data_IF_694529915588
#
_entry.id   IF_694529915588
#
_cell.length_a   1.000
_cell.length_b   1.000
_cell.length_c   1.000
_cell.angle_alpha   90.00
_cell.angle_beta   90.00
_cell.angle_gamma   90.00
#
_symmetry.space_group_name_H-M   'P 1'
#
loop_
_entity.id
_entity.type
_entity.pdbx_description
1 polymer ?
#
# COMPACT_ATOMS: atom_id res chain seq x y z
N UNK A 1 -15.24 -16.96 8.52
CA UNK A 1 -14.77 -16.24 8.13
C UNK A 1 -15.33 -14.46 8.14
N UNK A 2 -14.65 -13.86 9.03
CA UNK A 2 -15.61 -12.29 8.84
C UNK A 2 -15.90 -11.65 7.47
N UNK A 3 -17.32 -11.11 7.29
CA UNK A 3 -17.74 -10.32 6.20
C UNK A 3 -16.55 -9.39 5.52
N UNK A 4 -16.01 -8.56 5.96
CA UNK A 4 -15.18 -7.45 5.42
C UNK A 4 -13.82 -8.24 5.11
N UNK A 5 -13.49 -9.29 5.48
CA UNK A 5 -12.60 -10.10 4.78
C UNK A 5 -12.54 -10.95 3.55
N UNK A 6 -13.85 -11.39 3.68
CA UNK A 6 -14.06 -11.81 2.14
C UNK A 6 -13.99 -10.86 1.02
N UNK A 7 -14.66 -9.99 1.19
CA UNK A 7 -15.19 -8.89 0.36
C UNK A 7 -13.93 -8.30 -0.14
N UNK A 8 -12.52 -8.30 0.77
CA UNK A 8 -11.55 -7.77 0.91
C UNK A 8 -10.43 -8.53 -0.12
N UNK A 9 -11.25 -9.76 0.01
CA UNK A 9 -10.14 -11.07 -0.72
C UNK A 9 -11.15 -10.99 -2.29
N UNK A 10 -12.37 -10.75 -2.37
CA UNK A 10 -12.53 -10.64 -3.80
C UNK A 10 -12.13 -8.93 -4.57
N UNK A 11 -11.81 -8.23 -3.75
CA UNK A 11 -11.28 -6.91 -4.22
C UNK A 11 -9.61 -7.59 -4.91
N UNK A 12 -9.07 -8.26 -3.88
CA UNK A 12 -7.32 -8.57 -4.53
C UNK A 12 -7.49 -9.39 -5.81
N UNK A 13 -9.08 -10.31 -6.04
CA UNK A 13 -9.08 -11.00 -7.37
C UNK A 13 -9.38 -10.44 -8.47
N UNK A 14 -10.33 -8.82 -8.05
CA UNK A 14 -9.99 -8.10 -9.37
C UNK A 14 -8.75 -7.56 -9.51
N UNK A 15 -7.71 -6.95 -8.18
CA UNK A 15 -6.33 -6.17 -8.26
C UNK A 15 -5.55 -7.64 -9.46
N UNK A 16 -5.40 -8.90 -9.30
CA UNK A 16 -4.94 -9.41 -9.47
C UNK A 16 -5.10 -9.81 -11.38
N UNK A 17 -6.62 -9.51 -11.62
CA UNK A 17 -7.27 -9.44 -13.20
C UNK A 17 -6.67 -8.17 -13.97
N UNK A 18 -5.84 -7.24 -12.94
CA UNK A 18 -5.85 -5.88 -13.27
C UNK A 18 -7.02 -5.16 -13.56
N UNK A 19 -7.83 -5.12 -12.90
CA UNK A 19 -9.13 -4.21 -12.98
C UNK A 19 -9.07 -3.42 -11.18
N UNK A 20 -8.01 -2.59 -11.04
CA UNK A 20 -8.13 -1.82 -9.85
C UNK A 20 -8.94 -0.40 -9.56
N UNK A 21 -9.73 -0.74 -10.33
CA UNK A 21 -10.89 0.31 -10.36
C UNK A 21 -12.13 -0.45 -9.32
N UNK A 22 -12.25 -1.82 -9.64
CA UNK A 22 -13.36 -2.90 -9.29
C UNK A 22 -12.72 -2.84 -7.24
N UNK A 23 -11.53 -3.16 -7.52
CA UNK A 23 -10.69 -3.76 -6.18
C UNK A 23 -10.66 -2.48 -5.32
N UNK A 24 -10.54 -1.27 -5.97
CA UNK A 24 -11.03 0.02 -4.89
C UNK A 24 -12.21 0.01 -4.29
N UNK A 25 -13.22 -0.43 -5.38
CA UNK A 25 -14.40 -0.31 -4.63
C UNK A 25 -14.81 -1.48 -3.22
N UNK A 26 -14.40 -2.41 -3.52
CA UNK A 26 -14.66 -3.79 -2.78
C UNK A 26 -13.28 -3.07 -1.32
N UNK A 27 -12.52 -2.79 -1.45
CA UNK A 27 -11.44 -2.40 -0.15
C UNK A 27 -12.26 -1.10 0.45
N UNK A 28 -12.62 -0.33 0.13
CA UNK A 28 -13.28 0.93 1.11
C UNK A 28 -14.51 0.10 1.45
N UNK A 29 -15.06 -0.16 1.18
CA UNK A 29 -16.38 -1.40 1.36
C UNK A 29 -15.83 -1.89 3.08
N UNK A 30 -14.71 -2.82 2.46
CA UNK A 30 -14.08 -3.63 3.15
C UNK A 30 -13.43 -2.71 4.90
N UNK A 31 -13.32 -1.65 3.99
CA UNK A 31 -12.64 -0.94 5.12
C UNK A 31 -13.65 0.27 6.42
N UNK A 32 -14.76 0.25 5.63
CA UNK A 32 -15.98 0.50 6.22
C UNK A 32 -16.68 -0.21 7.36
N UNK A 33 -16.70 -1.47 6.64
CA UNK A 33 -17.03 -2.75 7.62
C UNK A 33 -15.95 -3.03 8.52
N UNK A 34 -15.11 -3.15 8.53
CA UNK A 34 -13.97 -3.13 10.00
C UNK A 34 -14.47 -2.04 10.64
N UNK A 35 -14.22 -0.86 10.26
CA UNK A 35 -14.66 0.23 11.37
C UNK A 35 -15.83 0.27 11.91
N UNK A 36 -16.88 0.49 11.35
CA UNK A 36 -18.28 -0.27 11.59
C UNK A 36 -18.29 -1.18 12.66
N UNK A 37 -17.67 -2.71 12.41
CA UNK A 37 -17.33 -3.64 13.32
C UNK A 37 -16.12 -3.05 14.76
N UNK A 38 -15.80 -2.23 14.71
CA UNK A 38 -14.79 -1.75 16.10
C UNK A 38 -13.72 -2.67 15.68
N UNK A 39 -13.02 -3.49 14.28
CA UNK A 39 -12.18 -4.53 14.37
C UNK A 39 -10.91 -3.98 14.32
N UNK A 40 -9.85 -5.39 14.67
CA UNK A 40 -8.31 -4.65 15.14
C UNK A 40 -7.95 -3.79 14.19
N UNK A 41 -7.17 -2.93 14.35
CA UNK A 41 -6.40 -1.47 13.10
C UNK A 41 -5.98 -2.28 12.57
N UNK A 42 -5.10 -3.72 12.51
CA UNK A 42 -4.61 -4.07 11.43
C UNK A 42 -4.87 -4.46 10.23
N UNK A 43 -6.54 -4.93 10.23
CA UNK A 43 -7.45 -4.66 8.95
C UNK A 43 -7.69 -4.10 8.08
N UNK A 44 -7.82 -2.63 8.97
CA UNK A 44 -7.81 -0.97 8.60
C UNK A 44 -6.53 -1.25 7.74
N UNK A 45 -5.38 -1.07 8.27
CA UNK A 45 -3.88 -0.76 7.37
C UNK A 45 -3.92 -2.03 6.39
N UNK A 46 -4.28 -3.25 6.55
CA UNK A 46 -3.73 -4.18 5.50
C UNK A 46 -4.83 -3.72 4.05
N UNK A 47 -5.89 -3.16 4.37
CA UNK A 47 -7.18 -2.68 3.46
C UNK A 47 -6.32 -1.38 2.89
N UNK A 48 -5.91 -0.42 3.78
CA UNK A 48 -5.34 0.69 3.08
C UNK A 48 -4.21 0.65 2.15
N UNK A 49 -3.44 -0.34 2.39
CA UNK A 49 -2.23 -0.69 2.03
C UNK A 49 -2.58 -1.54 0.14
N UNK A 50 -3.46 -2.18 0.41
CA UNK A 50 -4.56 -2.75 -1.05
C UNK A 50 -4.78 -1.65 -1.71
N UNK A 51 -5.56 -0.86 -1.31
CA UNK A 51 -6.04 0.99 -1.45
C UNK A 51 -4.96 1.54 -2.46
N UNK A 52 -3.73 1.77 -1.40
CA UNK A 52 -2.47 2.60 -2.08
C UNK A 52 -2.10 2.25 -3.44
N UNK A 53 -1.89 0.77 -3.27
CA UNK A 53 -1.79 -0.33 -4.07
C UNK A 53 -2.19 -0.07 -5.77
N UNK A 54 -3.56 -0.14 -5.69
CA UNK A 54 -4.60 -0.18 -6.49
C UNK A 54 -4.68 1.14 -7.39
N UNK A 55 -4.22 2.13 -6.15
CA UNK A 55 -4.15 3.19 -6.37
C UNK A 55 -2.59 3.67 -7.77
N UNK A 56 -2.10 3.15 -7.37
CA UNK A 56 -0.33 3.94 -7.72
C UNK A 56 -0.57 2.56 -9.35
N UNK A 57 -1.27 1.38 -9.26
CA UNK A 57 -1.21 0.84 -10.69
C UNK A 57 -2.14 1.62 -11.52
N UNK A 58 -2.91 2.34 -11.15
CA UNK A 58 -4.32 3.31 -12.02
C UNK A 58 -3.20 4.37 -12.39
N UNK A 59 -2.31 4.75 -11.65
CA UNK A 59 -1.70 6.45 -11.75
C UNK A 59 -1.87 7.31 -10.75
N UNK A 60 -2.92 6.92 -10.28
CA UNK A 60 -3.42 8.03 -9.19
C UNK A 60 -2.24 8.25 -8.39
N UNK A 61 -0.93 9.07 -8.97
CA UNK A 61 0.16 8.84 -7.63
C UNK A 61 -0.32 9.92 -6.83
N UNK A 62 -1.09 11.48 -7.35
CA UNK A 62 -1.24 12.62 -6.50
C UNK A 62 -2.31 12.33 -5.48
N UNK A 63 -2.95 11.03 -5.17
CA UNK A 63 -3.95 10.37 -4.23
C UNK A 63 -3.14 9.39 -3.58
N UNK A 64 -2.32 8.62 -3.85
CA UNK A 64 -0.97 8.05 -3.01
C UNK A 64 -0.32 8.88 -2.10
N UNK A 65 0.18 10.19 -2.71
CA UNK A 65 0.91 11.23 -2.25
C UNK A 65 0.24 11.73 -0.88
N UNK A 66 -0.52 12.48 -0.96
CA UNK A 66 -1.53 12.97 -0.59
C UNK A 66 -2.13 11.82 1.12
N UNK A 67 -1.99 10.81 0.72
CA UNK A 67 -1.92 9.60 2.05
C UNK A 67 -0.96 9.28 2.54
N UNK A 68 0.29 9.56 1.95
CA UNK A 68 1.50 9.21 2.19
C UNK A 68 2.04 10.84 3.14
N UNK A 69 1.54 11.68 2.81
CA UNK A 69 1.96 13.06 3.16
C UNK A 69 0.83 13.17 4.73
N UNK A 70 -0.45 12.67 5.11
CA UNK A 70 -1.32 12.63 5.93
C UNK A 70 -1.21 11.40 7.28
N UNK A 71 -0.09 10.38 6.52
CA UNK A 71 0.31 9.73 7.62
C UNK A 71 1.63 9.98 8.17
N UNK A 72 2.93 10.76 7.30
CA UNK A 72 3.49 11.14 7.58
C UNK A 72 3.28 12.02 8.92
N UNK A 73 2.84 13.11 8.70
CA UNK A 73 2.18 14.06 9.45
C UNK A 73 1.82 13.60 10.80
N UNK A 74 0.71 12.90 10.79
CA UNK A 74 0.50 11.76 11.81
C UNK A 74 1.97 11.00 12.75
N UNK A 75 3.11 11.18 12.25
CA UNK A 75 4.25 10.21 12.47
C UNK A 75 5.18 11.34 13.12
N UNK A 76 4.88 12.21 12.69
CA UNK A 76 5.97 13.36 13.00
C UNK A 76 5.19 14.09 14.57
N UNK A 77 4.00 13.97 14.55
CA UNK A 77 3.18 14.31 15.52
C UNK A 77 3.50 13.58 16.54
N UNK A 78 3.03 11.93 16.44
CA UNK A 78 3.26 10.48 17.11
C UNK A 78 4.61 9.86 16.42
N UNK A 79 5.60 10.29 17.39
CA UNK A 79 6.74 9.12 16.35
C UNK A 79 6.40 7.49 17.05
N UNK A 80 6.92 6.92 16.20
CA UNK A 80 6.43 5.25 16.02
C UNK A 80 6.57 4.60 17.59
N UNK A 81 5.94 3.79 18.39
CA UNK A 81 6.07 3.60 19.16
C UNK A 81 6.90 1.51 19.46
N UNK A 82 6.78 1.53 18.30
CA UNK A 82 7.05 -0.32 18.28
C UNK A 82 7.78 -0.05 17.37
N UNK A 83 8.48 -1.23 16.68
CA UNK A 83 9.42 -1.64 15.77
C UNK A 83 8.28 -1.82 14.35
N UNK A 84 7.45 -1.92 14.64
CA UNK A 84 6.23 -2.25 13.55
C UNK A 84 5.72 -0.88 12.87
N UNK A 85 5.50 0.32 14.04
CA UNK A 85 5.09 1.46 13.23
C UNK A 85 6.22 2.09 12.48
N UNK A 86 7.94 1.88 13.27
CA UNK A 86 8.60 2.37 12.27
C UNK A 86 8.90 1.47 10.61
N UNK A 87 8.79 0.31 10.65
CA UNK A 87 8.09 -0.52 9.44
C UNK A 87 7.74 -0.13 8.59
N UNK A 88 6.41 0.79 9.14
CA UNK A 88 5.10 1.29 8.55
C UNK A 88 5.73 2.77 8.25
N UNK A 89 5.98 3.39 8.70
CA UNK A 89 6.53 4.83 8.82
C UNK A 89 7.62 4.71 7.32
N UNK A 90 8.60 3.38 7.60
CA UNK A 90 9.81 3.51 6.31
C UNK A 90 8.89 3.17 5.12
N UNK A 91 7.87 2.26 5.39
CA UNK A 91 7.01 1.99 3.95
C UNK A 91 6.36 2.50 3.35
N UNK A 92 5.79 3.66 4.04
CA UNK A 92 5.36 5.38 3.62
C UNK A 92 6.52 6.08 2.85
N UNK A 93 7.32 6.24 2.90
CA UNK A 93 8.33 6.92 2.65
C UNK A 93 9.11 6.14 1.41
N UNK A 94 9.01 4.87 1.75
CA UNK A 94 9.31 4.17 0.47
C UNK A 94 7.90 4.25 -0.87
N UNK A 95 7.00 4.46 -0.24
CA UNK A 95 5.57 4.41 -1.27
C UNK A 95 5.83 5.64 -1.50
N UNK A 96 5.88 6.80 -1.07
CA UNK A 96 6.13 8.24 -1.47
C UNK A 96 7.57 8.05 -2.29
N UNK A 97 8.35 8.01 -2.31
CA UNK A 97 9.71 7.97 -2.84
C UNK A 97 9.62 7.20 -4.78
N UNK A 98 8.86 6.09 -4.49
CA UNK A 98 8.47 5.39 -5.70
C UNK A 98 7.43 5.93 -6.64
N UNK A 99 6.29 6.65 -6.18
CA UNK A 99 5.21 7.51 -7.07
C UNK A 99 5.98 8.61 -7.19
N UNK A 100 6.93 9.27 -7.05
CA UNK A 100 7.53 9.98 -7.39
C UNK A 100 8.34 9.89 -8.08
N UNK A 101 9.06 8.44 -8.50
CA UNK A 101 9.68 8.28 -9.03
C UNK A 101 9.58 7.73 -10.12
N UNK A 102 7.95 7.04 -10.04
CA UNK A 102 6.78 7.37 -11.29
C UNK A 102 6.88 8.44 -12.12
N UNK A 103 6.33 9.49 -11.44
CA UNK A 103 6.14 10.47 -11.82
C UNK A 103 6.99 12.07 -12.67
N UNK A 104 8.23 11.41 -12.03
CA UNK A 104 9.74 11.75 -12.70
C UNK A 104 10.19 12.96 -11.87
N UNK A 105 9.77 13.16 -10.37
CA UNK A 105 9.83 14.30 -9.46
C UNK A 105 11.24 13.09 -8.67
N UNK A 106 12.14 13.33 -9.45
CA UNK A 106 13.53 12.56 -8.96
C UNK A 106 13.96 12.91 -7.66
N UNK A 107 14.18 14.62 -7.39
CA UNK A 107 14.89 15.11 -6.03
C UNK A 107 13.96 15.28 -4.79
N UNK A 108 12.68 14.88 -5.35
CA UNK A 108 11.72 14.59 -4.47
C UNK A 108 11.74 12.91 -3.92
N UNK A 109 11.99 12.37 -4.92
CA UNK A 109 11.79 10.60 -5.14
C UNK A 109 12.62 10.25 -4.12
N UNK A 110 14.20 10.99 -4.41
CA UNK A 110 15.23 11.12 -3.50
C UNK A 110 15.27 10.89 -1.92
N UNK A 111 14.77 12.32 -1.75
CA UNK A 111 14.62 12.62 -0.40
C UNK A 111 13.70 11.52 0.28
N UNK A 112 12.76 11.42 -0.48
CA UNK A 112 11.71 10.01 0.49
C UNK A 112 12.49 8.74 0.43
N UNK A 113 13.76 8.17 -0.49
CA UNK A 113 13.65 6.91 0.08
C UNK A 113 15.18 7.65 1.03
N UNK A 114 15.70 8.52 1.10
CA UNK A 114 16.56 8.92 2.32
C UNK A 114 16.03 8.69 3.23
N UNK A 115 15.03 9.41 3.41
CA UNK A 115 14.21 9.13 4.91
C UNK A 115 13.40 7.59 5.02
N UNK A 116 12.74 7.22 4.06
CA UNK A 116 12.54 5.30 4.66
C UNK A 116 13.75 4.87 5.07
N UNK A 117 15.51 4.87 4.48
CA UNK A 117 16.53 4.25 4.65
C UNK A 117 17.03 4.42 5.85
N UNK A 118 16.47 5.92 6.23
CA UNK A 118 17.15 6.84 7.35
C UNK A 118 16.47 6.17 9.09
N UNK A 119 14.93 6.14 8.64
CA UNK A 119 14.11 5.89 9.48
C UNK A 119 14.27 4.08 10.02
N UNK A 120 14.55 2.75 8.98
CA UNK A 120 15.14 2.09 9.17
C UNK A 120 16.53 1.74 9.86
N UNK A 121 17.16 2.77 9.53
CA UNK A 121 18.77 2.82 9.92
C UNK A 121 18.72 2.83 11.69
N UNK A 122 17.93 3.33 11.83
CA UNK A 122 17.61 3.80 13.27
C UNK A 122 17.28 2.90 14.50
N UNK A 123 16.52 2.05 13.34
CA UNK A 123 16.44 0.60 14.42
C UNK A 123 16.44 -0.32 13.88
N UNK A 124 17.89 -0.43 13.34
CA UNK A 124 19.44 -1.55 13.05
C UNK A 124 18.44 -2.21 11.99
N UNK A 125 17.36 -2.21 10.92
CA UNK A 125 16.16 -2.71 10.03
C UNK A 125 16.96 -1.76 8.76
N UNK A 126 16.78 -2.70 7.93
CA UNK A 126 16.96 -2.13 6.62
C UNK A 126 15.72 -2.47 5.51
N UNK A 127 15.50 -1.62 4.81
CA UNK A 127 14.85 -1.82 3.69
C UNK A 127 15.29 -1.80 2.00
N UNK A 128 15.55 -2.82 1.62
CA UNK A 128 16.28 -3.33 0.57
C UNK A 128 15.97 -2.54 -1.36
N UNK A 129 14.26 -2.41 -0.87
CA UNK A 129 14.37 -1.68 -2.38
C UNK A 129 14.35 -0.01 -2.22
N UNK A 130 14.12 0.70 -1.26
CA UNK A 130 14.38 2.35 -1.28
C UNK A 130 16.25 2.39 -1.28
N UNK A 131 16.98 1.10 -0.86
CA UNK A 131 18.63 1.86 -1.08
C UNK A 131 18.57 1.56 -2.25
N UNK A 132 18.27 0.06 -3.11
CA UNK A 132 18.21 -0.13 -4.64
C UNK A 132 17.91 1.21 -5.31
N UNK A 133 16.68 1.69 -5.17
CA UNK A 133 16.21 3.12 -5.71
C UNK A 133 17.11 4.43 -5.61
N UNK A 134 17.61 4.34 -4.23
CA UNK A 134 18.71 5.50 -4.12
C UNK A 134 20.12 5.42 -4.63
N UNK A 135 20.19 4.21 -4.87
CA UNK A 135 21.79 3.79 -5.57
C UNK A 135 21.36 4.45 -6.93
N UNK A 136 20.07 4.07 -7.36
CA UNK A 136 19.97 4.45 -9.02
C UNK A 136 19.67 6.03 -9.17
N UNK A 137 18.96 6.82 -8.30
CA UNK A 137 18.83 7.76 -8.24
C UNK A 137 20.03 8.88 -8.02
N UNK A 138 21.20 8.29 -6.81
CA UNK A 138 22.65 8.81 -6.62
C UNK A 138 23.44 8.73 -8.17
N UNK A 139 23.57 7.65 -8.67
CA UNK A 139 24.35 7.15 -10.34
C UNK A 139 23.70 7.78 -11.41
N UNK A 140 22.48 8.91 -11.02
CA UNK A 140 21.94 9.39 -12.24
C UNK A 140 21.82 8.10 -13.66
N UNK A 141 20.89 7.31 -12.79
CA UNK A 141 21.12 6.09 -14.49
C UNK A 141 19.40 6.51 -14.96
N UNK A 142 19.41 6.14 -16.25
CA UNK A 142 18.20 6.26 -16.72
C UNK A 142 17.14 5.20 -15.69
N UNK A 143 16.01 5.83 -15.62
CA UNK A 143 15.10 5.21 -14.69
C UNK A 143 13.97 5.15 -15.59
N UNK A 144 13.37 4.37 -16.40
CA UNK A 144 12.17 3.90 -16.67
C UNK A 144 10.90 3.58 -15.48
N UNK A 145 9.84 3.66 -15.63
CA UNK A 145 8.79 3.15 -15.16
C UNK A 145 8.36 1.64 -14.73
N UNK A 146 8.88 0.71 -16.10
CA UNK A 146 8.90 -0.67 -16.21
C UNK A 146 9.63 -0.84 -15.33
N UNK A 147 10.97 -0.89 -15.64
CA UNK A 147 12.51 -0.71 -14.52
C UNK A 147 11.79 -0.96 -12.79
N UNK A 148 10.91 0.50 -12.54
CA UNK A 148 10.68 0.12 -11.15
C UNK A 148 10.08 -0.67 -10.77
N UNK A 149 8.82 -0.88 -11.82
CA UNK A 149 7.31 -1.72 -11.41
C UNK A 149 8.83 -3.55 -11.25
N UNK A 150 9.31 -3.67 -12.41
CA UNK A 150 10.29 -5.02 -11.76
C UNK A 150 11.23 -4.99 -10.55
N UNK A 151 11.70 -3.88 -10.24
CA UNK A 151 12.29 -4.37 -9.17
C UNK A 151 10.80 -4.18 -8.05
N UNK A 152 9.95 -3.29 -8.01
CA UNK A 152 9.29 -3.30 -6.94
C UNK A 152 8.99 -4.99 -6.99
N UNK A 153 8.32 -5.85 -7.77
CA UNK A 153 7.76 -6.69 -8.03
C UNK A 153 9.01 -8.10 -7.56
N UNK A 154 10.21 -7.91 -7.81
CA UNK A 154 11.61 -8.40 -7.27
C UNK A 154 11.42 -8.48 -5.48
N UNK A 155 11.23 -6.89 -5.53
CA UNK A 155 10.93 -6.87 -3.31
C UNK A 155 10.11 -7.29 -2.99
N UNK A 156 8.80 -7.89 -3.47
CA UNK A 156 7.86 -8.07 -2.89
C UNK A 156 7.04 -6.84 -1.93
N UNK A 157 7.07 -5.86 -3.32
CA UNK A 157 7.03 -4.51 -2.77
C UNK A 157 5.14 -4.26 -2.46
N UNK A 158 4.47 -5.41 -3.52
CA UNK A 158 3.12 -5.09 -3.30
C UNK A 158 2.63 -5.95 -2.77
N UNK A 159 1.48 -6.02 -1.79
CA UNK A 159 0.84 -6.88 -1.12
C UNK A 159 -0.47 -7.80 -1.49
N UNK A 160 -0.68 -7.57 -2.77
CA UNK A 160 -1.61 -8.30 -3.62
C UNK A 160 -0.78 -9.24 -4.73
N UNK A 161 -0.44 -10.40 -4.26
CA UNK A 161 -0.26 -11.24 -5.06
C UNK A 161 -0.84 -12.62 -5.51
N UNK A 162 -0.57 -13.63 -6.49
CA UNK A 162 -1.35 -14.97 -6.24
C UNK A 162 -1.02 -15.58 -5.46
N UNK A 163 -0.24 -15.95 -4.89
CA UNK A 163 0.51 -16.44 -3.67
C UNK A 163 -0.45 -16.03 -2.17
N UNK A 164 -0.58 -14.91 -2.31
CA UNK A 164 -1.31 -14.43 -1.08
C UNK A 164 -2.73 -14.41 -1.49
N UNK A 165 -3.50 -14.44 -2.40
CA UNK A 165 -4.86 -14.48 -2.26
C UNK A 165 -5.49 -15.86 -2.20
N UNK A 166 -6.46 -16.38 -1.81
CA UNK A 166 -7.48 -17.49 -1.59
C UNK A 166 -8.65 -16.97 -2.01
N UNK A 167 -8.83 -17.57 -3.74
CA UNK A 167 -10.56 -17.79 -4.45
C UNK A 167 -11.81 -18.13 -3.58
N UNK A 168 -11.46 -19.40 -2.51
CA UNK A 168 -12.35 -20.10 -1.70
C UNK A 168 -12.81 -19.02 -0.60
N UNK A 169 -12.21 -17.82 -0.32
CA UNK A 169 -12.42 -16.70 0.77
C UNK A 169 -13.19 -15.63 -0.05
N UNK A 170 -13.78 -16.16 -1.25
CA UNK A 170 -14.08 -14.26 -2.16
C UNK A 170 -15.65 -14.13 -1.79
N UNK A 171 -15.52 -12.71 -1.13
CA UNK A 171 -17.12 -12.56 -1.21
C UNK A 171 -17.97 -11.40 -2.13
N UNK A 172 -18.62 -11.56 -3.14
CA UNK A 172 -18.92 -10.97 -3.67
C UNK A 172 -20.60 -9.87 -3.32
N UNK A 173 -19.93 -8.37 -3.60
CA UNK A 173 -20.47 -7.95 -3.14
C UNK A 173 -22.39 -8.14 -2.77
N UNK A 174 -22.76 -8.26 -4.37
CA UNK A 174 -24.68 -8.74 -4.59
C UNK A 174 -24.83 -10.12 -3.59
N UNK A 175 -23.77 -10.62 -3.37
CA UNK A 175 -24.22 -11.49 -2.14
C UNK A 175 -23.62 -11.38 -0.76
N UNK A 176 -23.15 -10.63 -0.52
CA UNK A 176 -23.04 -9.68 0.56
C UNK A 176 -24.15 -9.13 1.08
N UNK A 177 -24.93 -8.40 0.30
CA UNK A 177 -26.11 -7.77 0.45
C UNK A 177 -27.26 -8.77 0.73
N UNK A 178 -27.35 -9.97 0.08
CA UNK A 178 -28.36 -10.87 0.34
C UNK A 178 -28.20 -11.54 1.61
N UNK A 179 -26.61 -12.28 1.94
CA UNK A 179 -26.33 -13.07 3.66
C UNK A 179 -26.78 -11.80 4.53
N UNK A 180 -26.89 -10.46 4.56
CA UNK A 180 -26.85 -9.50 5.40
C UNK A 180 -27.55 -8.69 4.86
N UNK A 181 -28.63 -8.80 4.82
CA UNK A 181 -30.00 -7.47 4.72
C UNK A 181 -29.95 -6.53 5.29
N UNK A 182 -29.54 -5.79 6.11
CA UNK A 182 -29.56 -4.89 7.17
C UNK A 182 -28.58 -4.01 7.85
N UNK A 183 -27.52 -3.62 7.07
CA UNK A 183 -26.40 -2.41 7.46
C UNK A 183 -26.89 -1.16 7.16
N UNK A 184 -27.15 -0.40 8.38
CA UNK A 184 -27.71 0.74 7.88
C UNK A 184 -27.04 1.43 9.25
#
# INVERSE_FOLDING_TARGET
>A
MKLHVGIAEQGKLYALQGDHARALHYYRVAMRLTVEAGDPEIFFRHYLDCVMESLEHMGAYAEVLAYCDKAIALYDERPPPNEMAVLDLATIHLRRGVVLLKSGDKDEARAACERAVAVCRRARLTMPLAQTLLRWLRASFHIDVARVISEQRRARYFTVRPDTVDPSRAIVLEDAERMFPGGR
#
